data_IF_334894314104
#
_entry.id   IF_334894314104
#
_cell.length_a   1.000
_cell.length_b   1.000
_cell.length_c   1.000
_cell.angle_alpha   90.00
_cell.angle_beta   90.00
_cell.angle_gamma   90.00
#
_symmetry.space_group_name_H-M   'P 1'
#
loop_
_entity.id
_entity.type
_entity.pdbx_description
1 polymer ?
#
# COMPACT_ATOMS: atom_id res chain seq x y z
N UNK A 1 15.44 -20.03 -3.93
CA UNK A 1 16.11 -18.85 -2.74
C UNK A 1 14.89 -17.61 -3.39
N UNK A 2 14.79 -17.33 -4.51
CA UNK A 2 14.39 -15.95 -4.63
C UNK A 2 12.79 -16.11 -4.05
N UNK A 3 12.02 -17.06 -3.99
CA UNK A 3 10.93 -17.74 -4.14
C UNK A 3 9.98 -17.52 -2.22
N UNK A 4 11.08 -17.81 -1.33
CA UNK A 4 11.01 -17.55 -0.04
C UNK A 4 10.67 -16.29 0.32
N UNK A 5 11.73 -15.17 -0.12
CA UNK A 5 11.52 -13.64 -0.05
C UNK A 5 10.58 -13.07 -0.51
N UNK A 6 10.38 -13.51 -2.12
CA UNK A 6 8.75 -13.07 -2.46
C UNK A 6 7.97 -13.19 -1.80
N UNK A 7 7.47 -14.54 -1.53
CA UNK A 7 6.73 -14.90 -0.78
C UNK A 7 6.70 -13.91 0.84
N UNK A 8 7.45 -13.76 1.74
CA UNK A 8 7.70 -13.25 2.60
C UNK A 8 6.95 -12.29 2.76
N UNK A 9 8.13 -10.78 1.37
CA UNK A 9 7.50 -10.01 0.86
C UNK A 9 5.89 -9.96 0.67
N UNK A 10 5.71 -10.63 -0.17
CA UNK A 10 3.67 -10.54 -0.79
C UNK A 10 2.99 -10.56 0.39
N UNK A 11 3.25 -11.75 1.47
CA UNK A 11 2.32 -11.75 2.74
C UNK A 11 2.67 -10.66 3.58
N UNK A 12 4.32 -9.92 4.30
CA UNK A 12 3.52 -8.50 4.74
C UNK A 12 3.20 -7.58 4.43
N UNK A 13 3.13 -7.29 2.92
CA UNK A 13 2.27 -6.17 2.13
C UNK A 13 0.86 -6.71 2.28
N UNK A 14 0.30 -8.35 1.56
CA UNK A 14 -1.29 -7.92 1.76
C UNK A 14 -1.76 -7.81 3.37
N UNK A 15 -1.21 -8.51 4.69
CA UNK A 15 -1.77 -8.26 5.85
C UNK A 15 -1.62 -6.82 6.15
N UNK A 16 -0.39 -6.41 6.18
CA UNK A 16 -0.11 -5.10 6.54
C UNK A 16 -1.01 -4.03 5.44
N UNK A 17 -1.63 -4.17 4.08
CA UNK A 17 -2.65 -3.28 3.55
C UNK A 17 -4.26 -4.14 3.66
N UNK A 18 -4.35 -5.23 4.45
CA UNK A 18 -5.64 -5.61 4.87
C UNK A 18 -5.94 -4.71 6.01
N UNK A 19 -5.22 -4.85 6.81
CA UNK A 19 -5.05 -3.96 8.26
C UNK A 19 -5.34 -2.65 8.35
N UNK A 20 -4.47 -2.45 7.27
CA UNK A 20 -4.28 -0.44 7.38
C UNK A 20 -5.49 -0.20 6.80
N UNK A 21 -6.21 -0.51 5.61
CA UNK A 21 -8.03 -0.56 5.10
C UNK A 21 -9.12 -0.86 6.08
N UNK A 22 -8.74 -1.84 7.17
CA UNK A 22 -9.41 -2.80 7.62
C UNK A 22 -9.71 -1.13 9.08
N UNK A 23 -8.63 -0.94 9.96
CA UNK A 23 -8.32 0.38 10.53
C UNK A 23 -8.63 1.88 10.35
N UNK A 24 -8.49 2.04 8.93
CA UNK A 24 -8.70 3.56 8.83
C UNK A 24 -10.20 3.78 7.99
N UNK A 25 -10.84 2.61 7.82
CA UNK A 25 -12.39 2.40 8.01
C UNK A 25 -13.27 2.99 8.95
N UNK A 26 -12.67 2.05 10.23
CA UNK A 26 -13.58 1.63 11.18
C UNK A 26 -12.71 2.75 12.07
N UNK A 27 -11.93 3.72 11.96
CA UNK A 27 -11.59 4.76 12.54
C UNK A 27 -12.61 5.96 12.87
N UNK A 28 -12.67 6.30 13.53
CA UNK A 28 -13.42 7.69 14.28
C UNK A 28 -12.93 9.12 13.63
N UNK A 29 -11.72 8.97 14.29
CA UNK A 29 -10.77 10.05 13.71
C UNK A 29 -10.94 11.01 12.30
N UNK A 30 -11.06 9.79 11.50
CA UNK A 30 -10.93 9.62 10.01
C UNK A 30 -12.55 10.01 9.48
N UNK A 31 -13.35 9.12 9.93
CA UNK A 31 -15.47 9.85 9.95
C UNK A 31 -15.19 10.98 10.62
N UNK A 32 -14.61 11.72 11.58
CA UNK A 32 -14.83 13.36 12.49
C UNK A 32 -14.25 13.99 11.57
N UNK A 33 -12.94 13.84 10.76
CA UNK A 33 -12.66 14.65 9.94
C UNK A 33 -13.25 14.63 8.76
N UNK A 34 -13.61 14.03 8.21
CA UNK A 34 -14.65 13.91 7.12
C UNK A 34 -15.99 15.30 7.21
N UNK A 35 -16.41 14.94 8.23
CA UNK A 35 -17.77 15.24 8.96
C UNK A 35 -17.35 16.81 8.78
N UNK A 36 -16.16 17.70 9.98
CA UNK A 36 -15.77 18.60 9.92
C UNK A 36 -15.23 19.52 8.88
N UNK A 37 -15.06 18.81 7.43
CA UNK A 37 -15.10 19.55 6.41
C UNK A 37 -16.03 20.84 5.78
N UNK A 38 -15.81 21.76 5.01
CA UNK A 38 -16.46 22.31 4.41
C UNK A 38 -16.92 21.87 2.80
N UNK A 39 -17.78 21.88 2.29
CA UNK A 39 -18.54 21.19 1.11
C UNK A 39 -17.32 21.92 -0.25
N UNK A 40 -16.58 22.72 -0.34
CA UNK A 40 -15.88 22.77 -0.66
C UNK A 40 -14.52 22.36 -0.93
N UNK A 41 -13.90 21.93 0.75
CA UNK A 41 -12.99 21.34 1.14
C UNK A 41 -13.07 19.79 1.01
N UNK A 42 -14.55 19.39 1.25
CA UNK A 42 -14.80 18.00 0.78
C UNK A 42 -14.42 17.63 -0.47
N UNK A 43 -14.99 17.89 -1.21
CA UNK A 43 -14.89 18.18 -2.80
C UNK A 43 -13.31 17.93 -3.36
N UNK A 44 -12.36 19.17 -3.21
CA UNK A 44 -11.04 18.77 -3.41
C UNK A 44 -11.01 17.58 -2.65
N UNK A 45 -10.87 17.40 -1.36
CA UNK A 45 -10.56 15.79 -0.52
C UNK A 45 -10.77 14.69 -1.36
N UNK A 46 -12.41 14.82 -2.26
CA UNK A 46 -12.34 13.99 -3.21
C UNK A 46 -11.79 13.32 -4.20
N UNK A 47 -11.48 14.92 -4.90
CA UNK A 47 -10.55 14.53 -6.02
C UNK A 47 -8.82 14.49 -5.56
N UNK A 48 -8.67 15.06 -4.42
CA UNK A 48 -7.02 14.40 -4.66
C UNK A 48 -6.73 12.98 -3.66
N UNK A 49 -8.05 12.20 -3.26
CA UNK A 49 -8.50 10.89 -3.12
C UNK A 49 -8.33 10.18 -4.40
N UNK A 50 -9.24 10.88 -5.05
CA UNK A 50 -9.40 10.03 -6.60
C UNK A 50 -8.33 9.99 -7.33
N UNK A 51 -7.60 10.87 -7.23
CA UNK A 51 -5.85 10.95 -8.20
C UNK A 51 -5.37 10.09 -7.37
N UNK A 52 -5.06 9.94 -5.96
CA UNK A 52 -3.71 8.77 -5.17
C UNK A 52 -4.55 7.72 -5.56
N UNK A 53 -5.72 7.47 -5.96
CA UNK A 53 -6.04 6.19 -5.85
C UNK A 53 -5.96 5.71 -7.45
N UNK A 54 -5.64 6.95 -8.24
CA UNK A 54 -5.70 6.07 -9.99
C UNK A 54 -4.27 6.11 -9.74
N UNK A 55 -3.20 7.42 -9.51
CA UNK A 55 -1.96 6.39 -9.17
C UNK A 55 -1.42 5.68 -8.94
N UNK A 56 -2.01 4.86 -7.86
CA UNK A 56 -1.88 3.10 -6.98
C UNK A 56 -2.20 2.48 -7.52
N UNK A 57 -3.36 2.83 -8.98
CA UNK A 57 -4.20 1.64 -9.77
C UNK A 57 -2.81 1.72 -10.91
N UNK A 58 -2.34 2.55 -11.45
CA UNK A 58 -1.30 2.71 -12.50
C UNK A 58 -0.20 2.26 -12.15
N UNK A 59 0.35 2.12 -10.44
CA UNK A 59 1.59 1.60 -10.76
C UNK A 59 1.20 0.08 -10.28
N UNK A 60 0.50 -0.26 -9.41
CA UNK A 60 -0.34 -2.06 -9.92
C UNK A 60 -0.36 -2.74 -11.48
N UNK A 61 -0.62 -1.65 -11.89
CA UNK A 61 -0.51 -2.07 -13.70
C UNK A 61 0.91 -2.64 -14.09
N UNK A 62 1.45 -1.25 -13.55
CA UNK A 62 2.89 -1.37 -14.28
C UNK A 62 3.36 -2.64 -13.78
N UNK A 63 3.43 -2.66 -12.36
CA UNK A 63 4.07 -3.99 -11.42
C UNK A 63 3.78 -4.96 -12.06
N UNK A 64 2.18 -5.26 -12.50
CA UNK A 64 1.91 -6.72 -12.68
C UNK A 64 2.59 -6.80 -14.40
N UNK A 65 2.73 -5.82 -15.58
CA UNK A 65 3.62 -5.65 -16.52
C UNK A 65 4.93 -6.63 -15.97
N UNK A 66 5.67 -5.63 -15.16
CA UNK A 66 6.87 -6.13 -14.91
C UNK A 66 7.02 -7.57 -13.79
N UNK A 67 5.90 -7.71 -13.34
CA UNK A 67 6.16 -8.95 -13.24
C UNK A 67 6.16 -10.37 -14.24
N UNK A 68 5.56 -10.08 -15.17
CA UNK A 68 5.47 -11.04 -15.99
C UNK A 68 6.57 -11.08 -17.02
N UNK A 69 7.54 -9.47 -17.09
CA UNK A 69 9.00 -9.67 -17.56
C UNK A 69 9.68 -10.65 -16.42
N UNK A 70 9.56 -10.46 -15.14
CA UNK A 70 10.51 -11.11 -14.57
C UNK A 70 9.65 -12.61 -14.66
N UNK A 71 8.69 -13.45 -14.53
CA UNK A 71 8.65 -14.80 -14.65
C UNK A 71 9.30 -14.80 -16.17
N UNK A 72 8.74 -14.45 -17.23
CA UNK A 72 9.47 -14.69 -18.32
C UNK A 72 10.99 -15.05 -18.31
N UNK A 73 11.50 -14.36 -17.98
CA UNK A 73 13.16 -14.20 -17.60
C UNK A 73 13.23 -15.71 -16.89
N UNK A 74 13.00 -15.76 -15.37
CA UNK A 74 13.28 -16.88 -14.71
C UNK A 74 13.04 -17.97 -15.67
N UNK A 75 11.80 -18.06 -16.39
CA UNK A 75 11.37 -19.22 -16.76
C UNK A 75 12.03 -19.73 -18.36
N UNK A 76 12.46 -18.93 -18.96
CA UNK A 76 13.10 -18.93 -20.31
C UNK A 76 14.35 -18.93 -20.23
N UNK A 77 15.24 -17.94 -19.52
CA UNK A 77 16.56 -17.68 -19.82
C UNK A 77 17.08 -18.29 -18.50
N UNK A 78 16.75 -18.64 -16.99
CA UNK A 78 17.08 -19.29 -16.10
C UNK A 78 16.85 -21.03 -16.04
N UNK A 79 15.65 -20.74 -17.08
CA UNK A 79 15.15 -22.29 -17.10
C UNK A 79 14.56 -22.95 -15.61
N UNK A 80 14.57 -21.97 -14.68
CA UNK A 80 14.35 -22.38 -13.50
C UNK A 80 12.95 -22.71 -13.30
N UNK A 81 12.50 -24.17 -12.40
CA UNK A 81 11.02 -24.37 -12.25
C UNK A 81 10.41 -23.83 -10.99
N UNK A 82 9.18 -22.92 -11.47
CA UNK A 82 8.33 -22.36 -10.63
C UNK A 82 7.22 -22.60 -10.05
N UNK A 83 7.02 -23.26 -8.76
CA UNK A 83 5.79 -23.52 -8.83
C UNK A 83 4.34 -22.73 -8.61
N UNK A 84 3.43 -22.90 -8.83
CA UNK A 84 2.47 -22.06 -8.60
C UNK A 84 2.09 -21.11 -7.92
N UNK A 85 2.65 -21.18 -6.35
CA UNK A 85 2.74 -20.44 -5.06
C UNK A 85 3.55 -19.04 -5.47
N UNK A 86 4.91 -19.56 -5.92
CA UNK A 86 5.86 -19.20 -6.50
C UNK A 86 5.70 -17.63 -7.76
N UNK A 87 5.08 -18.77 -8.05
CA UNK A 87 3.86 -17.57 -9.38
C UNK A 87 3.77 -16.39 -8.72
N UNK A 88 2.52 -16.56 -8.13
CA UNK A 88 1.63 -15.30 -7.45
C UNK A 88 2.76 -15.42 -6.53
N UNK A 89 3.45 -15.64 -5.46
CA UNK A 89 4.54 -14.69 -4.71
C UNK A 89 5.38 -13.55 -5.41
N UNK A 90 5.69 -14.07 -6.48
CA UNK A 90 6.70 -13.11 -7.37
C UNK A 90 5.61 -11.59 -8.03
N UNK A 91 4.53 -12.21 -8.57
CA UNK A 91 3.71 -11.27 -8.99
C UNK A 91 3.13 -10.18 -7.85
N UNK A 92 2.58 -10.58 -6.45
CA UNK A 92 2.11 -9.79 -5.81
C UNK A 92 3.56 -8.89 -5.01
N UNK A 93 4.43 -9.78 -4.58
CA UNK A 93 5.60 -8.90 -4.33
C UNK A 93 5.54 -7.70 -4.94
N UNK A 94 5.94 -8.37 -6.76
CA UNK A 94 6.20 -7.14 -7.73
C UNK A 94 5.86 -5.87 -7.73
N UNK A 95 4.18 -6.23 -7.27
CA UNK A 95 2.88 -5.32 -7.67
C UNK A 95 3.04 -4.21 -6.50
N UNK A 96 3.26 -5.26 -5.28
CA UNK A 96 2.95 -3.96 -4.12
C UNK A 96 4.47 -2.74 -4.16
N UNK A 97 5.67 -3.97 -4.46
CA UNK A 97 6.98 -2.84 -4.53
C UNK A 97 6.76 -1.53 -5.66
N UNK A 98 6.73 -2.08 -6.71
CA UNK A 98 6.29 -1.44 -8.28
C UNK A 98 5.22 0.13 -7.73
N UNK A 99 4.15 -0.12 -7.29
CA UNK A 99 3.55 0.81 -6.51
C UNK A 99 3.41 1.49 -5.44
N UNK A 100 4.31 0.56 -4.45
CA UNK A 100 4.97 1.66 -3.67
C UNK A 100 6.02 2.73 -3.71
N UNK A 101 7.25 2.26 -4.72
CA UNK A 101 7.70 3.31 -5.72
C UNK A 101 7.03 4.05 -6.79
N UNK A 102 6.49 3.85 -7.32
CA UNK A 102 5.58 4.59 -8.52
C UNK A 102 4.51 5.57 -7.38
N UNK A 103 3.83 5.19 -6.72
CA UNK A 103 2.68 6.20 -5.52
C UNK A 103 3.94 7.46 -5.30
N UNK A 104 5.58 7.11 -4.81
CA UNK A 104 6.10 7.71 -3.96
C UNK A 104 7.00 8.74 -4.82
N UNK A 105 7.29 8.52 -5.67
CA UNK A 105 7.94 8.76 -6.76
C UNK A 105 6.74 9.68 -7.85
N UNK A 106 5.88 9.21 -8.06
CA UNK A 106 4.88 10.08 -8.77
C UNK A 106 4.59 11.32 -8.44
N UNK A 107 4.70 12.58 -8.59
CA UNK A 107 4.56 13.90 -8.31
C UNK A 107 2.80 13.93 -7.71
N UNK A 108 2.63 14.84 -7.38
CA UNK A 108 1.49 15.32 -6.25
C UNK A 108 0.63 16.36 -7.16
N UNK A 109 -0.18 16.39 -7.49
CA UNK A 109 -0.92 17.53 -8.27
C UNK A 109 -1.15 18.52 -7.40
N UNK A 110 -1.75 18.10 -6.12
CA UNK A 110 -2.68 19.01 -4.89
C UNK A 110 -2.44 18.74 -3.71
N UNK A 111 -1.73 19.65 -2.98
CA UNK A 111 -1.70 19.16 -1.44
C UNK A 111 -3.29 19.87 -0.84
N UNK A 112 -3.61 19.02 0.44
CA UNK A 112 -5.48 19.75 1.10
C UNK A 112 -4.51 21.01 2.08
N UNK A 113 -3.18 21.19 2.54
CA UNK A 113 -2.86 22.16 3.31
C UNK A 113 -2.50 23.12 2.55
N UNK A 114 -2.60 23.36 1.33
CA UNK A 114 -2.37 24.85 0.31
C UNK A 114 -3.75 25.22 0.39
N UNK A 115 -4.70 24.58 0.80
CA UNK A 115 -6.45 24.98 1.07
C UNK A 115 -6.91 25.07 2.41
N UNK A 116 -6.07 24.61 3.46
CA UNK A 116 -6.85 24.73 4.51
C UNK A 116 -5.98 26.71 5.67
N UNK A 117 -7.49 27.06 5.66
CA UNK A 117 -7.10 28.66 5.95
C UNK A 117 -7.37 28.39 7.74
N UNK A 118 -7.47 27.70 8.36
CA UNK A 118 -8.08 27.39 9.85
C UNK A 118 -6.45 26.74 10.52
N UNK A 119 -6.28 27.34 11.99
CA UNK A 119 -5.44 27.01 12.81
C UNK A 119 -6.06 25.37 13.05
N UNK A 120 -7.25 25.33 13.76
CA UNK A 120 -7.97 24.13 13.69
C UNK A 120 -8.42 23.01 12.75
N UNK A 121 -8.08 23.54 11.49
CA UNK A 121 -8.50 22.64 10.13
C UNK A 121 -7.09 22.31 10.56
N UNK A 122 -5.96 23.06 10.58
CA UNK A 122 -4.49 21.81 10.32
C UNK A 122 -4.42 21.51 11.12
N UNK A 123 -4.67 21.41 12.45
CA UNK A 123 -4.45 20.55 13.33
C UNK A 123 -5.44 18.88 13.36
N UNK A 124 -6.92 19.29 13.20
CA UNK A 124 -6.88 17.98 12.01
C UNK A 124 -7.06 17.25 11.34
N UNK A 125 -6.37 18.19 10.26
CA UNK A 125 -5.76 17.75 8.99
C UNK A 125 -4.20 16.74 9.44
N UNK A 126 -3.62 16.93 10.47
CA UNK A 126 -2.47 16.44 10.78
C UNK A 126 -2.93 15.33 11.59
N UNK A 127 -3.77 15.55 12.84
CA UNK A 127 -4.11 14.33 13.55
C UNK A 127 -4.80 13.32 13.18
N UNK A 128 -5.45 12.98 11.33
CA UNK A 128 -5.69 12.42 10.71
C UNK A 128 -4.66 12.08 9.69
N UNK A 129 -3.80 12.53 9.40
CA UNK A 129 -2.29 12.68 8.90
C UNK A 129 -1.89 11.41 9.41
N UNK A 130 -1.48 11.75 10.96
CA UNK A 130 -0.40 11.08 11.51
C UNK A 130 -1.37 9.84 12.28
N UNK A 131 -2.65 9.90 12.35
CA UNK A 131 -3.26 8.43 12.55
C UNK A 131 -3.26 7.57 11.43
N UNK A 132 -3.59 8.06 10.06
CA UNK A 132 -3.19 7.10 9.17
C UNK A 132 -1.64 6.71 8.62
N UNK A 133 -0.43 7.02 9.10
CA UNK A 133 0.57 6.67 8.96
C UNK A 133 1.02 5.44 10.50
N UNK A 134 0.78 5.82 11.63
CA UNK A 134 0.39 4.90 12.17
C UNK A 134 -0.29 3.43 12.04
N UNK A 135 -1.21 3.69 11.44
CA UNK A 135 -2.18 2.17 10.83
C UNK A 135 -1.20 2.11 10.05
N UNK A 136 -0.64 2.46 8.75
CA UNK A 136 0.64 1.75 7.73
C UNK A 136 1.33 1.48 8.37
N UNK A 137 2.21 2.01 9.18
CA UNK A 137 3.42 1.29 9.99
C UNK A 137 3.18 0.46 10.84
N UNK A 138 1.79 0.53 11.35
CA UNK A 138 1.74 -1.20 12.39
C UNK A 138 0.88 -2.05 11.93
N UNK A 139 0.30 -2.13 10.06
CA UNK A 139 0.27 -3.16 9.40
C UNK A 139 1.40 -3.66 8.70
N UNK A 140 2.37 -2.34 8.43
CA UNK A 140 3.52 -3.35 8.07
C UNK A 140 4.13 -4.16 9.59
N UNK A 141 4.48 -3.68 10.41
CA UNK A 141 5.05 -5.01 11.90
C UNK A 141 4.06 -6.21 11.70
N UNK A 142 2.63 -5.90 11.67
CA UNK A 142 1.78 -6.43 11.55
C UNK A 142 2.33 -8.23 10.92
N UNK A 143 2.38 -7.90 9.60
CA UNK A 143 2.38 -8.25 8.23
C UNK A 143 3.91 -8.86 8.12
N UNK A 144 5.06 -8.54 9.13
CA UNK A 144 5.95 -9.01 9.06
C UNK A 144 6.15 -9.70 10.73
N UNK A 145 5.42 -9.89 11.66
CA UNK A 145 5.34 -10.45 12.47
C UNK A 145 4.79 -11.78 11.49
N UNK A 146 3.29 -11.55 11.02
CA UNK A 146 2.84 -12.68 10.32
C UNK A 146 4.02 -13.82 9.47
N UNK A 147 4.94 -13.40 8.67
CA UNK A 147 5.57 -13.73 8.47
C UNK A 147 6.97 -14.59 8.95
N UNK A 148 7.17 -13.93 10.64
CA UNK A 148 7.98 -15.10 11.24
C UNK A 148 6.88 -16.29 11.69
N UNK A 149 5.74 -15.79 12.15
CA UNK A 149 5.24 -17.29 12.33
C UNK A 149 4.70 -18.02 11.46
N UNK A 150 4.33 -18.20 10.42
CA UNK A 150 4.77 -18.82 8.72
C UNK A 150 5.79 -19.34 8.70
N UNK A 151 7.03 -18.48 9.02
CA UNK A 151 8.40 -19.41 8.41
C UNK A 151 8.63 -20.34 9.89
N UNK A 152 8.05 -19.95 10.81
CA UNK A 152 8.51 -21.07 12.31
C UNK A 152 7.45 -22.26 12.30
N UNK A 153 6.46 -21.87 11.73
CA UNK A 153 5.54 -22.78 11.68
C UNK A 153 5.67 -23.99 10.55
N UNK A 154 6.48 -23.84 9.93
CA UNK A 154 6.75 -24.61 8.24
C UNK A 154 8.25 -25.14 8.57
N UNK A 155 9.02 -24.25 9.30
CA UNK A 155 10.37 -24.83 9.59
C UNK A 155 10.70 -26.59 9.64
N UNK A 156 10.53 -26.89 8.95
CA UNK A 156 10.44 -28.40 8.72
C UNK A 156 12.32 -28.51 8.45
#
# INVERSE_FOLDING_TARGET
MVCSISCSIALAFVVGKIYFYNATTNSQIVKHYKEKLPIKLKQLYDKISNERFKISMYGYVLGFFLSLCIIFYNLKLKRERLSNISLVCIVVATCFLTNYFYYMLTPKSEWMLNHIDTPEQTKLWLQLYRNMSVYYHSGLVLGIIAVGFVALAFRR
#
